data_IF_388377052913
#
_entry.id   IF_388377052913
#
_cell.length_a   1.000
_cell.length_b   1.000
_cell.length_c   1.000
_cell.angle_alpha   90.00
_cell.angle_beta   90.00
_cell.angle_gamma   90.00
#
_symmetry.space_group_name_H-M   'P 1'
#
loop_
_entity.id
_entity.type
_entity.pdbx_description
1 polymer ?
#
# COMPACT_ATOMS: atom_id res chain seq x y z
N UNK A 1 -47.17 3.20 -39.62
CA UNK A 1 -46.87 3.93 -38.32
C UNK A 1 -48.22 3.19 -37.75
N UNK A 2 -47.64 2.38 -36.86
CA UNK A 2 -48.40 1.20 -35.67
C UNK A 2 -48.19 2.00 -34.71
N UNK A 3 -49.04 2.71 -33.91
CA UNK A 3 -49.20 3.41 -32.25
C UNK A 3 -48.89 1.71 -31.55
N UNK A 4 -47.80 2.09 -31.01
CA UNK A 4 -47.58 1.14 -29.88
C UNK A 4 -48.40 1.77 -28.25
N UNK A 5 -49.44 0.64 -28.16
CA UNK A 5 -49.92 1.00 -26.70
C UNK A 5 -48.86 1.06 -25.17
N UNK A 6 -48.93 2.36 -25.06
CA UNK A 6 -48.82 2.37 -24.02
C UNK A 6 -49.69 2.63 -22.79
N UNK A 7 -49.22 1.54 -21.65
CA UNK A 7 -50.63 1.45 -20.60
C UNK A 7 -50.51 2.94 -19.68
N UNK A 8 -51.06 3.35 -19.56
CA UNK A 8 -51.53 4.31 -18.55
C UNK A 8 -51.20 3.87 -17.21
N UNK A 9 -50.67 4.92 -16.70
CA UNK A 9 -49.59 4.97 -15.41
C UNK A 9 -50.79 3.95 -14.52
N UNK A 10 -52.00 4.44 -14.22
CA UNK A 10 -52.94 3.80 -13.26
C UNK A 10 -53.41 2.04 -13.78
N UNK A 11 -53.08 1.62 -14.61
CA UNK A 11 -52.66 0.35 -15.67
C UNK A 11 -51.86 -0.29 -15.07
N UNK A 12 -50.65 0.67 -14.90
CA UNK A 12 -49.29 -0.23 -14.58
C UNK A 12 -49.19 -0.68 -13.30
N UNK A 13 -49.95 0.45 -12.25
CA UNK A 13 -49.81 0.47 -10.66
C UNK A 13 -50.65 -0.86 -10.76
N UNK A 14 -52.28 -1.11 -11.27
CA UNK A 14 -52.84 -2.01 -11.14
C UNK A 14 -52.36 -3.29 -11.32
N UNK A 15 -51.68 -3.19 -12.86
CA UNK A 15 -50.43 -4.39 -12.73
C UNK A 15 -49.67 -5.02 -12.05
N UNK A 16 -48.88 -3.54 -11.46
CA UNK A 16 -47.68 -4.15 -10.19
C UNK A 16 -48.46 -4.70 -9.22
N UNK A 17 -49.94 -4.12 -8.37
CA UNK A 17 -50.42 -4.61 -7.55
C UNK A 17 -50.89 -5.83 -7.52
N UNK A 18 -50.93 -6.44 -8.65
CA UNK A 18 -51.93 -7.86 -8.98
C UNK A 18 -50.43 -8.87 -9.27
N UNK A 19 -49.36 -8.57 -9.62
CA UNK A 19 -48.26 -8.91 -9.55
C UNK A 19 -47.67 -9.42 -7.60
N UNK A 20 -47.50 -8.34 -7.59
CA UNK A 20 -47.36 -7.98 -6.02
C UNK A 20 -47.99 -8.85 -4.82
N UNK A 21 -49.34 -9.18 -5.52
CA UNK A 21 -50.55 -9.86 -4.47
C UNK A 21 -50.35 -11.48 -4.47
N UNK A 22 -49.41 -12.09 -5.49
CA UNK A 22 -49.00 -13.25 -5.65
C UNK A 22 -47.33 -13.44 -5.18
N UNK A 23 -47.00 -12.49 -4.50
CA UNK A 23 -45.67 -12.71 -3.75
C UNK A 23 -46.03 -12.72 -2.48
N UNK A 24 -46.43 -13.42 -1.87
CA UNK A 24 -46.48 -14.27 -0.61
C UNK A 24 -45.41 -13.82 -0.18
N UNK A 25 -44.85 -13.12 1.02
CA UNK A 25 -43.50 -12.23 0.92
C UNK A 25 -43.01 -13.51 1.70
N UNK A 26 -41.75 -14.18 1.64
CA UNK A 26 -41.16 -15.22 2.03
C UNK A 26 -40.71 -14.75 3.19
N UNK A 27 -40.70 -14.88 4.32
CA UNK A 27 -40.55 -14.34 5.19
C UNK A 27 -38.89 -14.65 5.33
N UNK A 28 -37.70 -13.68 5.84
CA UNK A 28 -36.58 -13.90 5.38
C UNK A 28 -36.61 -14.85 6.76
N UNK A 29 -37.28 -15.42 7.51
CA UNK A 29 -36.77 -15.97 8.70
C UNK A 29 -36.88 -17.50 8.24
N UNK A 30 -38.21 -17.97 7.29
CA UNK A 30 -38.18 -19.04 6.43
C UNK A 30 -38.14 -19.43 5.81
N UNK A 31 -37.03 -18.57 4.87
CA UNK A 31 -35.90 -18.37 3.98
C UNK A 31 -34.78 -18.96 4.33
N UNK A 32 -34.12 -18.47 5.72
CA UNK A 32 -32.91 -18.61 6.32
C UNK A 32 -33.31 -20.48 7.07
N UNK A 33 -34.43 -20.58 7.63
CA UNK A 33 -34.58 -21.72 8.12
C UNK A 33 -34.85 -22.96 7.03
N UNK A 34 -35.37 -22.37 5.45
CA UNK A 34 -35.55 -23.64 4.70
C UNK A 34 -33.82 -23.59 3.85
N UNK A 35 -33.05 -22.57 4.30
CA UNK A 35 -31.53 -22.86 3.81
C UNK A 35 -30.75 -23.88 4.57
N UNK A 36 -30.96 -23.58 5.90
CA UNK A 36 -30.91 -24.54 7.33
C UNK A 36 -31.03 -26.28 7.08
N UNK A 37 -32.10 -26.25 6.91
CA UNK A 37 -32.41 -27.93 6.28
C UNK A 37 -32.17 -28.21 5.06
N UNK A 38 -31.90 -27.39 4.22
CA UNK A 38 -31.01 -28.19 2.81
C UNK A 38 -29.96 -28.69 3.26
N UNK A 39 -29.37 -27.61 4.17
CA UNK A 39 -27.58 -27.92 4.26
C UNK A 39 -27.57 -29.43 5.41
N UNK A 40 -28.17 -29.23 6.14
CA UNK A 40 -28.45 -30.80 7.19
C UNK A 40 -28.64 -32.02 6.28
N UNK A 41 -29.03 -32.06 4.94
CA UNK A 41 -29.43 -33.17 4.25
C UNK A 41 -28.18 -33.42 3.63
N UNK A 42 -27.10 -32.64 3.43
CA UNK A 42 -25.86 -32.82 2.48
C UNK A 42 -24.70 -33.50 4.17
N UNK A 43 -24.86 -33.60 4.92
CA UNK A 43 -24.15 -33.89 6.17
C UNK A 43 -22.86 -35.29 5.61
N UNK A 44 -23.27 -35.74 4.07
CA UNK A 44 -22.07 -36.47 4.13
C UNK A 44 -21.20 -36.32 2.44
N UNK A 45 -21.32 -34.72 2.85
CA UNK A 45 -20.12 -34.10 1.58
C UNK A 45 -19.31 -33.51 3.24
N UNK A 46 -18.11 -34.29 3.59
CA UNK A 46 -16.97 -34.11 3.97
C UNK A 46 -15.65 -33.68 2.67
N UNK A 47 -16.32 -32.37 2.18
CA UNK A 47 -15.87 -32.11 1.30
C UNK A 47 -15.45 -30.46 0.92
N UNK A 48 -15.06 -29.67 2.26
CA UNK A 48 -14.90 -28.17 2.07
C UNK A 48 -13.65 -28.42 2.31
N UNK A 49 -12.30 -28.20 0.96
CA UNK A 49 -10.88 -27.80 1.42
C UNK A 49 -10.73 -26.95 2.61
N UNK A 50 -10.18 -27.41 3.63
CA UNK A 50 -9.29 -26.33 4.78
C UNK A 50 -8.61 -25.79 3.13
N UNK A 51 -9.01 -24.39 3.13
CA UNK A 51 -8.11 -23.46 2.45
C UNK A 51 -6.62 -23.61 3.61
N UNK A 52 -5.60 -23.35 3.12
CA UNK A 52 -4.07 -23.35 4.04
C UNK A 52 -4.51 -21.91 4.42
N UNK A 53 -5.69 -21.51 5.22
CA UNK A 53 -5.46 -20.71 5.77
C UNK A 53 -4.07 -20.04 7.21
N UNK A 54 -3.04 -19.52 6.66
CA UNK A 54 -2.20 -19.32 7.29
C UNK A 54 -2.85 -19.10 8.67
N UNK A 55 -2.06 -19.61 9.79
CA UNK A 55 -2.35 -19.80 10.72
C UNK A 55 -2.41 -18.14 11.87
N UNK A 56 -1.68 -17.15 11.33
CA UNK A 56 -1.56 -16.01 11.49
C UNK A 56 -2.51 -14.50 10.58
N UNK A 57 -3.65 -15.28 9.94
CA UNK A 57 -4.30 -14.84 8.94
C UNK A 57 -5.49 -14.60 9.54
N UNK A 58 -6.84 -13.87 9.19
CA UNK A 58 -8.27 -14.24 9.48
C UNK A 58 -8.78 -15.44 9.07
N UNK A 59 -9.40 -16.25 9.72
CA UNK A 59 -10.00 -15.94 11.22
C UNK A 59 -8.99 -16.03 12.61
N UNK A 60 -8.50 -16.40 12.26
CA UNK A 60 -7.47 -16.35 13.14
C UNK A 60 -6.63 -14.96 13.97
N UNK A 61 -6.25 -15.25 15.09
CA UNK A 61 -5.59 -13.98 16.24
C UNK A 61 -4.16 -14.14 15.56
N UNK A 62 -4.03 -12.83 14.79
CA UNK A 62 -2.50 -12.81 14.86
C UNK A 62 -1.51 -12.86 15.40
N UNK A 63 -0.12 -13.38 15.73
CA UNK A 63 0.50 -13.15 16.39
C UNK A 63 1.11 -11.49 17.08
N UNK A 64 1.28 -11.03 16.48
CA UNK A 64 1.61 -9.20 16.74
C UNK A 64 0.30 -9.01 18.03
N UNK A 65 -0.86 -9.51 18.50
CA UNK A 65 -1.59 -8.62 18.50
C UNK A 65 -1.28 -9.71 20.00
N UNK A 66 -0.33 -10.61 19.91
CA UNK A 66 -0.57 -11.65 21.43
C UNK A 66 0.84 -10.82 22.62
N UNK A 67 1.08 -9.77 22.16
CA UNK A 67 2.43 -9.05 23.00
C UNK A 67 2.57 -7.79 22.85
N UNK A 68 3.48 -6.96 23.85
CA UNK A 68 3.73 -5.81 23.68
C UNK A 68 5.26 -5.32 22.60
N UNK A 69 4.99 -4.57 21.74
CA UNK A 69 5.93 -4.29 20.64
C UNK A 69 6.67 -3.36 21.86
N UNK A 70 7.88 -2.96 20.75
CA UNK A 70 9.32 -2.02 21.19
C UNK A 70 8.60 -1.05 21.91
N UNK A 71 9.56 -0.94 23.17
CA UNK A 71 9.15 0.50 23.77
C UNK A 71 9.31 2.07 22.90
N UNK A 72 9.31 2.90 23.91
CA UNK A 72 9.78 4.63 23.23
C UNK A 72 11.11 4.43 23.18
N UNK A 73 12.04 4.66 21.99
CA UNK A 73 13.45 5.44 22.02
C UNK A 73 13.87 3.78 22.01
N UNK A 74 13.59 3.18 21.49
CA UNK A 74 14.09 1.52 21.17
C UNK A 74 15.21 1.93 19.72
N UNK A 75 14.52 2.97 18.92
CA UNK A 75 15.35 3.21 17.83
C UNK A 75 15.90 4.67 17.95
N UNK A 76 16.85 4.81 18.57
CA UNK A 76 16.63 6.71 18.57
C UNK A 76 17.25 7.33 17.11
N UNK A 77 17.55 6.37 16.14
CA UNK A 77 17.33 7.29 14.83
C UNK A 77 16.39 6.29 14.14
N UNK A 78 15.64 6.52 13.56
CA UNK A 78 14.79 5.42 12.87
C UNK A 78 15.01 4.95 11.57
N UNK A 79 14.73 3.77 11.27
CA UNK A 79 15.02 2.72 10.00
C UNK A 79 13.63 2.87 9.22
N UNK A 80 13.91 2.40 8.19
CA UNK A 80 12.41 1.41 7.55
C UNK A 80 12.27 0.59 8.22
N UNK A 81 11.15 -0.14 8.03
CA UNK A 81 10.37 -1.97 8.37
C UNK A 81 11.33 -2.53 7.59
N UNK A 82 11.22 -4.13 8.00
CA UNK A 82 12.04 -4.56 7.56
C UNK A 82 11.36 -5.60 6.10
N UNK A 83 9.88 -4.71 6.31
CA UNK A 83 8.90 -5.53 5.06
C UNK A 83 9.43 -4.66 3.75
N UNK A 84 9.92 -3.21 3.96
CA UNK A 84 9.79 -2.24 2.87
C UNK A 84 11.72 -3.04 2.27
N UNK A 85 11.17 -2.78 1.12
CA UNK A 85 12.48 -3.27 -0.03
C UNK A 85 13.33 -1.83 -0.57
N UNK A 86 13.17 -0.69 0.31
CA UNK A 86 13.92 0.63 -0.17
C UNK A 86 14.95 1.06 -0.12
N UNK A 87 15.41 0.93 -1.08
CA UNK A 87 17.37 1.04 -1.07
C UNK A 87 17.45 1.72 -2.37
N UNK A 88 18.84 2.72 -3.03
CA UNK A 88 19.36 3.37 -3.73
C UNK A 88 19.57 1.93 -4.96
N UNK A 89 19.78 2.02 -6.62
CA UNK A 89 19.88 1.16 -6.97
C UNK A 89 21.48 1.37 -7.81
N UNK A 90 22.34 1.03 -8.16
CA UNK A 90 23.38 1.11 -9.10
C UNK A 90 23.45 0.27 -10.59
N UNK A 91 23.93 0.59 -11.38
CA UNK A 91 24.25 -0.02 -12.49
C UNK A 91 25.53 0.00 -13.20
N UNK A 92 26.11 -1.25 -12.50
CA UNK A 92 28.03 -1.28 -12.43
C UNK A 92 28.32 -1.18 -13.90
N UNK A 93 27.13 -1.62 -14.74
CA UNK A 93 28.49 -1.12 -16.09
C UNK A 93 28.19 0.16 -16.95
N UNK A 94 27.45 1.23 -16.03
CA UNK A 94 27.08 2.39 -16.27
C UNK A 94 28.67 3.50 -16.72
N UNK A 95 28.86 3.02 -15.18
CA UNK A 95 31.05 3.71 -15.75
C UNK A 95 32.12 2.58 -15.00
N UNK A 96 33.01 3.49 -15.64
CA UNK A 96 34.01 2.28 -15.23
C UNK A 96 34.55 2.08 -13.71
N UNK A 97 34.41 3.04 -12.60
CA UNK A 97 34.22 2.93 -11.30
C UNK A 97 33.39 3.42 -10.43
N UNK A 98 32.70 2.66 -9.08
CA UNK A 98 32.23 3.01 -8.53
C UNK A 98 32.03 4.17 -7.56
N UNK A 99 33.61 4.68 -7.51
CA UNK A 99 33.88 5.92 -6.89
C UNK A 99 33.37 7.30 -7.91
N UNK A 100 33.37 6.91 -9.31
CA UNK A 100 32.96 7.68 -10.29
C UNK A 100 32.13 7.58 -10.92
N UNK A 101 30.86 7.27 -9.83
CA UNK A 101 29.14 6.39 -10.90
C UNK A 101 27.93 7.16 -9.93
N UNK A 102 27.32 6.48 -10.26
CA UNK A 102 25.45 7.30 -10.01
C UNK A 102 24.75 6.01 -9.53
N UNK A 103 24.10 5.88 -8.39
CA UNK A 103 23.18 5.41 -8.01
C UNK A 103 21.45 6.46 -8.31
N UNK A 104 20.11 5.14 -7.99
CA UNK A 104 18.93 5.85 -8.85
C UNK A 104 18.37 5.70 -7.49
N UNK A 105 17.09 6.70 -6.81
CA UNK A 105 16.04 6.57 -6.40
C UNK A 105 15.35 5.71 -6.71
N UNK A 106 14.74 4.87 -5.89
CA UNK A 106 13.39 3.99 -6.55
C UNK A 106 12.42 4.41 -6.58
N UNK A 107 12.30 5.58 -6.74
CA UNK A 107 11.13 6.47 -7.54
C UNK A 107 9.81 5.90 -7.49
N UNK A 108 9.56 4.79 -8.22
CA UNK A 108 8.17 3.94 -8.16
C UNK A 108 7.81 3.35 -7.00
N UNK A 109 8.66 3.40 -5.67
CA UNK A 109 7.93 3.02 -4.83
C UNK A 109 8.03 4.27 -3.73
N UNK A 110 7.81 5.19 -4.26
CA UNK A 110 8.26 6.60 -3.35
C UNK A 110 6.37 6.90 -3.98
N UNK A 111 6.43 7.83 -3.02
CA UNK A 111 4.56 8.47 -2.86
C UNK A 111 5.13 9.82 -2.71
N UNK A 112 4.13 10.65 -2.99
CA UNK A 112 4.22 11.91 -3.08
C UNK A 112 5.39 12.77 -3.91
N UNK A 113 6.08 14.18 -3.30
CA UNK A 113 7.45 14.83 -3.57
C UNK A 113 8.28 15.02 -3.09
N UNK A 114 8.44 14.68 -1.71
CA UNK A 114 10.21 14.87 -1.06
C UNK A 114 9.92 13.56 -1.18
N UNK A 115 11.29 13.48 -1.49
CA UNK A 115 12.52 12.15 -1.44
C UNK A 115 13.30 12.08 -0.09
N UNK A 116 13.19 11.35 0.14
CA UNK A 116 13.63 10.93 1.67
C UNK A 116 15.31 11.03 1.75
N UNK A 117 16.08 11.28 2.68
CA UNK A 117 17.83 11.60 2.37
C UNK A 117 18.44 10.34 2.37
N UNK A 118 17.70 9.33 2.93
CA UNK A 118 18.40 7.87 2.59
C UNK A 118 18.28 7.19 1.31
N UNK A 119 17.53 8.18 0.61
CA UNK A 119 17.58 6.93 -0.76
C UNK A 119 17.26 7.71 -1.86
N UNK A 120 17.84 9.27 -1.53
CA UNK A 120 18.02 9.96 -2.52
C UNK A 120 19.18 9.87 -3.63
N UNK A 121 19.36 9.63 -4.97
CA UNK A 121 19.93 9.69 -6.15
C UNK A 121 21.30 10.58 -5.67
N UNK A 122 22.68 9.40 -6.01
CA UNK A 122 24.06 9.71 -5.47
C UNK A 122 24.69 10.01 -6.79
N UNK A 123 25.61 11.00 -6.88
CA UNK A 123 26.76 10.86 -8.02
C UNK A 123 28.05 11.70 -7.53
N UNK A 124 28.97 10.66 -7.74
CA UNK A 124 30.33 11.15 -7.70
C UNK A 124 31.01 11.15 -8.62
N UNK A 125 32.53 11.65 -8.54
CA UNK A 125 33.47 11.94 -9.72
C UNK A 125 35.00 11.14 -8.52
N UNK A 126 34.73 11.11 -7.67
CA UNK A 126 36.18 10.76 -6.70
C UNK A 126 35.63 10.02 -5.13
N UNK A 127 34.34 9.77 -4.89
CA UNK A 127 33.74 9.22 -4.04
C UNK A 127 33.35 10.29 -2.62
N UNK A 128 32.85 9.87 -1.61
CA UNK A 128 32.35 10.81 -0.98
C UNK A 128 33.49 10.80 0.19
N UNK A 129 33.86 12.72 0.33
CA UNK A 129 34.99 12.20 1.52
C UNK A 129 34.20 12.66 2.96
N UNK A 130 34.98 12.33 3.78
CA UNK A 130 34.73 12.49 5.38
C UNK A 130 34.79 13.61 5.62
N UNK A 131 34.38 15.16 5.66
CA UNK A 131 34.81 15.90 6.17
C UNK A 131 34.45 16.55 7.50
N UNK A 132 35.43 16.99 8.60
CA UNK A 132 35.23 17.30 9.68
C UNK A 132 34.36 19.02 9.73
N UNK A 133 33.71 19.13 10.11
CA UNK A 133 32.93 20.67 10.40
C UNK A 133 34.29 21.77 10.51
N UNK A 134 34.80 21.12 11.78
CA UNK A 134 35.85 22.27 12.46
C UNK A 134 36.95 22.13 11.29
N UNK A 135 37.11 21.59 10.51
CA UNK A 135 38.51 21.80 9.46
C UNK A 135 37.21 22.51 8.02
N UNK A 136 36.55 22.28 7.87
CA UNK A 136 35.63 22.63 6.82
C UNK A 136 36.27 24.32 6.52
N UNK A 137 36.53 24.28 5.08
CA UNK A 137 36.50 26.10 4.74
C UNK A 137 35.96 26.38 3.19
N UNK A 138 35.10 27.03 3.26
CA UNK A 138 34.71 27.83 2.09
C UNK A 138 34.91 29.14 1.96
N UNK A 139 36.59 29.15 0.68
CA UNK A 139 36.57 29.81 -0.02
C UNK A 139 36.39 30.77 -0.94
N UNK A 140 35.93 32.46 -1.02
CA UNK A 140 35.61 32.91 -1.64
C UNK A 140 36.45 34.11 -2.45
N UNK A 141 37.06 33.52 -3.97
CA UNK A 141 38.68 34.56 -3.85
C UNK A 141 38.06 35.42 -5.85
N UNK A 142 38.92 35.31 -6.06
CA UNK A 142 39.14 36.20 -7.63
C UNK A 142 38.78 37.55 -8.16
N UNK A 143 37.71 37.70 -8.78
CA UNK A 143 37.79 39.31 -9.18
C UNK A 143 36.17 39.82 -8.40
N UNK A 144 36.79 39.68 -7.17
CA UNK A 144 35.33 40.08 -6.31
C UNK A 144 36.31 41.37 -5.20
N UNK A 145 36.18 42.15 -4.78
CA UNK A 145 36.18 43.16 -3.93
C UNK A 145 37.10 42.98 -2.42
N UNK A 146 37.02 41.74 -1.75
CA UNK A 146 36.95 41.64 -0.56
C UNK A 146 36.90 40.14 -0.65
N UNK A 147 38.51 39.10 -0.53
CA UNK A 147 38.25 37.73 -0.54
C UNK A 147 37.65 36.99 0.84
N UNK A 148 37.42 36.23 1.01
CA UNK A 148 36.71 35.63 2.35
C UNK A 148 37.06 33.88 2.45
N UNK A 149 37.11 33.99 3.84
CA UNK A 149 37.34 32.25 3.72
C UNK A 149 36.44 32.44 5.23
N UNK A 150 35.01 31.42 4.71
CA UNK A 150 34.03 31.37 6.05
C UNK A 150 34.37 29.73 6.26
N UNK A 151 33.91 29.32 7.78
CA UNK A 151 34.06 28.04 8.34
C UNK A 151 32.46 27.83 8.49
N UNK A 152 31.79 26.71 8.88
CA UNK A 152 30.43 25.94 8.99
C UNK A 152 29.98 26.66 10.73
#
# INVERSE_FOLDING_TARGET
>A
MTKLYEPSLPKLMEAIATEASGMRGMDRRNFLKGGIAAVAGLSSVQMIPKANASANLPPNLPEWQSYLGRGVVAKPYGDPSEFEDLQRRTVPWLTADAASSISMTPLQDLEGIITPSGVVFERYHGGIPNVNPDQHRLIIHGLVERPLVLTM
#
